data_IF_120798536253
#
_entry.id   IF_120798536253
#
_cell.length_a   1.000
_cell.length_b   1.000
_cell.length_c   1.000
_cell.angle_alpha   90.00
_cell.angle_beta   90.00
_cell.angle_gamma   90.00
#
_symmetry.space_group_name_H-M   'P 1'
#
loop_
_entity.id
_entity.type
_entity.pdbx_description
1 polymer ?
#
# COMPACT_ATOMS: atom_id res chain seq x y z
N UNK A 1 -12.31 10.96 -10.91
CA UNK A 1 -11.74 11.00 -9.64
C UNK A 1 -10.42 10.82 -9.44
N UNK A 2 -9.52 11.59 -7.98
CA UNK A 2 -8.62 10.95 -7.78
C UNK A 2 -8.59 9.38 -6.80
N UNK A 3 -8.18 8.71 -7.14
CA UNK A 3 -7.43 7.41 -6.42
C UNK A 3 -7.19 7.81 -4.88
N UNK A 4 -7.30 7.31 -4.08
CA UNK A 4 -6.98 7.30 -2.79
C UNK A 4 -5.94 5.75 -2.38
N UNK A 5 -4.77 6.53 -2.11
CA UNK A 5 -3.83 5.62 -1.80
C UNK A 5 -3.13 6.04 -0.36
N UNK A 6 -3.46 4.77 0.71
CA UNK A 6 -2.28 5.02 1.81
C UNK A 6 -0.86 4.17 1.31
N UNK A 7 -0.17 5.04 2.31
CA UNK A 7 1.39 4.61 2.25
C UNK A 7 1.81 4.40 3.29
N UNK A 8 2.83 3.39 3.74
CA UNK A 8 3.13 3.27 5.31
C UNK A 8 4.42 3.92 5.43
N UNK A 9 4.48 4.82 6.99
CA UNK A 9 5.15 5.25 7.44
C UNK A 9 6.71 5.53 7.75
N UNK A 10 7.29 6.76 7.24
CA UNK A 10 8.96 6.18 6.82
C UNK A 10 9.12 6.47 5.50
N UNK A 11 7.95 6.05 4.20
CA UNK A 11 8.01 5.96 2.65
C UNK A 11 7.72 7.73 2.23
N UNK A 12 8.59 8.51 2.93
CA UNK A 12 8.10 10.06 2.47
C UNK A 12 8.41 10.45 1.47
N UNK A 13 9.34 9.73 0.26
CA UNK A 13 9.88 10.10 -0.58
C UNK A 13 8.91 9.44 -1.97
N UNK A 14 8.03 8.56 -1.53
CA UNK A 14 6.78 7.33 -2.09
C UNK A 14 5.50 8.39 -2.06
N UNK A 15 5.40 8.67 -1.10
CA UNK A 15 4.03 9.73 -0.69
C UNK A 15 3.98 10.98 -1.75
N UNK A 16 5.65 11.82 -1.73
CA UNK A 16 5.60 13.21 -2.36
C UNK A 16 5.69 12.75 -3.67
N UNK A 17 6.08 11.31 -4.29
CA UNK A 17 5.94 11.07 -5.81
C UNK A 17 4.56 11.27 -6.28
N UNK A 18 3.98 10.05 -5.44
CA UNK A 18 2.82 9.43 -5.54
C UNK A 18 1.46 10.67 -5.44
N UNK A 19 2.00 11.75 -4.28
CA UNK A 19 1.16 12.90 -4.47
C UNK A 19 1.32 13.91 -5.22
N UNK A 20 2.59 14.06 -6.32
CA UNK A 20 2.98 14.78 -7.87
C UNK A 20 2.44 13.91 -9.19
N UNK A 21 2.00 12.87 -8.87
CA UNK A 21 1.25 12.18 -9.93
C UNK A 21 -0.01 12.20 -9.80
N UNK A 22 -0.77 12.83 -8.66
CA UNK A 22 -1.98 13.27 -9.03
C UNK A 22 -2.87 12.18 -7.63
N UNK A 23 -2.53 11.18 -6.99
CA UNK A 23 -2.71 10.43 -6.04
C UNK A 23 -3.01 11.44 -5.49
N UNK A 24 -4.60 11.00 -4.08
CA UNK A 24 -4.42 11.32 -2.78
C UNK A 24 -3.76 10.83 -1.24
N UNK A 25 -3.16 10.95 -1.39
CA UNK A 25 -2.62 10.22 0.12
C UNK A 25 -3.54 10.22 0.99
N UNK A 26 -3.81 8.71 2.20
CA UNK A 26 -4.72 8.82 3.16
C UNK A 26 -3.56 8.03 4.40
N UNK A 27 -4.49 8.25 5.36
CA UNK A 27 -3.97 6.94 6.53
C UNK A 27 -4.06 6.18 6.24
N UNK A 28 -3.13 4.69 7.07
CA UNK A 28 -3.10 3.77 6.51
C UNK A 28 -4.07 3.31 7.18
N UNK A 29 -4.96 3.41 8.22
CA UNK A 29 -6.46 3.45 8.74
C UNK A 29 -7.45 3.55 8.31
N UNK A 30 -7.31 4.52 6.84
CA UNK A 30 -8.07 5.00 6.57
C UNK A 30 -8.88 3.83 5.39
N UNK A 31 -10.89 3.55 5.25
CA UNK A 31 -11.06 2.75 4.86
C UNK A 31 -11.43 3.11 3.46
N UNK A 32 -11.17 4.49 3.27
CA UNK A 32 -11.55 4.89 1.49
C UNK A 32 -10.40 4.40 0.98
N UNK A 33 -8.88 4.01 1.05
CA UNK A 33 -7.83 3.57 -0.04
C UNK A 33 -7.99 2.45 -0.78
N UNK A 34 -7.82 2.44 -2.09
CA UNK A 34 -7.89 2.14 -2.94
C UNK A 34 -6.78 0.88 -2.91
N UNK A 35 -5.62 1.41 -2.46
CA UNK A 35 -4.28 0.69 -2.43
C UNK A 35 -3.49 0.94 -1.22
N UNK A 36 -2.66 -0.03 -0.35
CA UNK A 36 -2.01 0.47 0.24
C UNK A 36 -0.22 0.38 -0.13
N UNK A 37 0.47 1.14 0.22
CA UNK A 37 2.19 0.73 -0.68
C UNK A 37 2.88 0.97 0.81
N UNK A 38 3.52 -0.40 0.75
CA UNK A 38 4.58 -0.79 2.15
C UNK A 38 5.79 -1.19 1.22
N UNK A 39 6.55 -1.44 2.42
CA UNK A 39 8.12 -1.57 2.15
C UNK A 39 8.26 -3.22 2.86
N UNK A 40 8.51 -4.06 2.50
CA UNK A 40 8.94 -5.35 3.35
C UNK A 40 10.38 -4.89 3.56
N UNK A 41 10.34 -5.31 4.75
CA UNK A 41 12.14 -4.95 5.63
C UNK A 41 12.21 -6.77 6.25
N UNK A 42 13.15 -7.06 5.91
CA UNK A 42 14.07 -8.48 6.52
C UNK A 42 13.46 -8.81 8.28
N UNK A 43 13.58 -7.56 8.71
CA UNK A 43 13.12 -7.64 10.36
C UNK A 43 11.70 -7.83 10.25
N UNK A 44 10.74 -8.48 11.14
CA UNK A 44 9.48 -8.46 10.95
C UNK A 44 8.99 -6.70 11.21
N UNK A 45 8.77 -6.43 10.38
CA UNK A 45 7.88 -5.29 10.58
C UNK A 45 7.14 -5.18 11.64
N UNK A 46 7.25 -3.95 13.07
CA UNK A 46 6.42 -3.89 13.68
C UNK A 46 4.88 -3.47 13.64
N UNK A 47 4.63 -2.93 12.38
CA UNK A 47 3.35 -2.59 11.65
C UNK A 47 2.36 -3.97 10.99
N UNK A 48 3.54 -4.78 10.91
CA UNK A 48 3.20 -5.97 9.74
C UNK A 48 3.44 -7.34 10.65
N UNK A 49 4.16 -7.37 11.67
CA UNK A 49 4.15 -8.70 12.13
C UNK A 49 2.47 -8.60 13.11
N UNK A 50 1.84 -7.41 13.22
CA UNK A 50 0.77 -7.18 13.78
C UNK A 50 -0.36 -6.84 12.29
N UNK A 51 0.22 -6.92 10.85
CA UNK A 51 -0.72 -7.16 9.99
C UNK A 51 -0.83 -8.00 9.05
N UNK A 52 0.47 -8.45 9.08
CA UNK A 52 1.03 -9.93 8.33
C UNK A 52 1.26 -11.26 9.13
N UNK A 53 0.66 -11.20 10.26
CA UNK A 53 0.09 -12.55 10.84
C UNK A 53 -1.15 -12.90 10.12
N UNK A 54 -1.17 -14.03 9.14
CA UNK A 54 -1.59 -14.40 8.45
C UNK A 54 -2.79 -15.17 9.62
N UNK A 55 -2.82 -14.98 10.76
CA UNK A 55 -4.03 -15.53 11.58
C UNK A 55 -4.40 -14.03 12.57
N UNK A 56 -3.82 -12.94 12.16
CA UNK A 56 -4.38 -11.73 12.79
C UNK A 56 -5.32 -10.99 12.12
N UNK A 57 -6.39 -11.06 12.24
CA UNK A 57 -8.22 -10.05 11.32
C UNK A 57 -7.19 -8.67 11.73
N UNK A 58 -6.09 -8.61 11.16
CA UNK A 58 -6.80 -7.41 10.28
C UNK A 58 -8.00 -6.86 10.73
N UNK A 59 -8.48 -6.02 10.58
CA UNK A 59 -10.08 -5.81 10.54
C UNK A 59 -10.34 -5.73 9.17
N UNK A 60 -9.78 -6.65 7.62
CA UNK A 60 -10.72 -6.73 6.92
C UNK A 60 -11.82 -7.38 6.86
N UNK A 61 -12.31 -7.34 7.76
CA UNK A 61 -14.24 -7.34 7.18
C UNK A 61 -14.33 -5.71 6.74
N UNK A 62 -13.59 -4.82 7.26
CA UNK A 62 -13.70 -3.43 7.15
C UNK A 62 -13.35 -2.80 6.02
N UNK A 63 -12.09 -3.14 5.06
CA UNK A 63 -11.36 -2.98 4.24
C UNK A 63 -11.80 -3.79 2.69
N UNK A 64 -12.80 -4.13 2.90
CA UNK A 64 -12.96 -4.74 1.44
C UNK A 64 -12.63 -4.59 -0.43
N UNK A 65 -11.59 -4.22 -0.61
CA UNK A 65 -11.24 -3.70 -1.80
C UNK A 65 -10.24 -3.15 -2.25
N UNK A 66 -9.11 -2.78 -1.45
CA UNK A 66 -7.90 -1.88 -1.29
C UNK A 66 -6.65 -3.18 -1.78
N UNK A 67 -5.63 -3.04 -2.80
CA UNK A 67 -4.67 -3.39 -3.34
C UNK A 67 -3.50 -3.18 -2.53
N UNK A 68 -3.02 -4.61 -2.04
CA UNK A 68 -1.45 -4.28 -1.38
C UNK A 68 -0.26 -4.20 -2.43
N UNK A 69 0.84 -3.23 -2.06
CA UNK A 69 1.90 -3.23 -3.28
C UNK A 69 2.97 -2.57 -2.69
N UNK A 70 3.76 -3.94 -2.13
CA UNK A 70 5.23 -3.70 -1.86
C UNK A 70 6.33 -3.38 -2.73
N UNK A 71 6.41 -1.69 -2.50
CA UNK A 71 7.56 -0.96 -2.97
C UNK A 71 9.06 -1.56 -2.98
N UNK A 72 9.32 -2.60 -2.46
CA UNK A 72 10.92 -3.19 -2.51
C UNK A 72 11.43 -3.83 -3.88
N UNK A 73 12.15 -2.58 -4.42
CA UNK A 73 12.77 -2.73 -5.82
C UNK A 73 11.84 -2.11 -7.02
N UNK A 74 10.67 -1.44 -6.54
CA UNK A 74 9.65 -0.93 -7.58
C UNK A 74 10.18 0.15 -7.76
N UNK A 75 9.84 0.85 -8.83
CA UNK A 75 10.14 2.59 -9.26
C UNK A 75 8.44 2.79 -9.08
N UNK A 76 8.20 4.67 -8.70
CA UNK A 76 6.58 5.19 -8.96
C UNK A 76 5.95 4.44 -9.99
N UNK A 77 6.82 4.44 -10.82
CA UNK A 77 5.94 3.90 -12.28
C UNK A 77 5.57 2.76 -12.34
N UNK A 78 6.28 2.22 -11.87
CA UNK A 78 5.47 0.39 -11.51
C UNK A 78 4.24 0.20 -10.21
N UNK A 79 4.16 1.32 -9.49
CA UNK A 79 3.28 1.40 -8.53
C UNK A 79 2.24 2.24 -8.74
N UNK A 80 2.51 3.10 -10.07
CA UNK A 80 1.43 3.58 -10.90
C UNK A 80 0.58 3.00 -11.55
N UNK A 81 1.55 1.97 -12.54
CA UNK A 81 0.70 0.72 -13.36
C UNK A 81 0.25 -0.38 -12.67
N UNK A 82 0.46 -0.54 -11.22
CA UNK A 82 -0.18 -1.24 -10.52
C UNK A 82 -1.69 -1.02 -10.18
N UNK A 83 -1.02 0.18 -9.64
CA UNK A 83 -2.53 0.91 -8.93
C UNK A 83 -3.84 1.33 -10.52
N UNK A 84 -3.42 1.11 -11.61
CA UNK A 84 -3.98 1.73 -12.21
C UNK A 84 -4.71 0.55 -13.11
N UNK A 85 -3.96 -0.75 -13.39
CA UNK A 85 -4.26 -1.74 -14.12
C UNK A 85 -5.07 -2.88 -12.65
N UNK A 86 -4.92 -2.67 -11.99
CA UNK A 86 -5.01 -3.53 -10.63
C UNK A 86 -4.52 -5.06 -10.82
N UNK A 87 -3.09 -4.92 -11.32
CA UNK A 87 -2.04 -6.39 -11.75
C UNK A 87 -2.28 -6.57 -10.19
N UNK A 88 -2.94 -7.70 -10.14
CA UNK A 88 -2.49 -8.43 -8.59
C UNK A 88 -0.79 -9.25 -8.78
N UNK A 89 0.05 -8.64 -8.64
CA UNK A 89 1.26 -8.66 -8.33
C UNK A 89 1.41 -10.37 -8.02
N UNK A 90 2.01 -11.65 -8.56
CA UNK A 90 2.32 -12.62 -8.15
C UNK A 90 2.78 -13.12 -6.38
N UNK A 91 2.13 -13.45 -5.44
CA UNK A 91 2.99 -12.83 -4.50
C UNK A 91 4.24 -14.56 -4.86
N UNK A 92 4.64 -14.90 -5.37
CA UNK A 92 5.52 -15.64 -5.55
C UNK A 92 6.35 -15.59 -6.77
#
# INVERSE_FOLDING_TARGET
MTKKIAVQDGLNDIKKELKKIGYTIVDMDSHEAEAIVYLKTDETIPYISSSINMNTKFDFERQSGAILINAEGRTIEDIDKIIKNRIYTPLF
#
